data_IF_684271109082
#
_entry.id   IF_684271109082
#
_cell.length_a   1.000
_cell.length_b   1.000
_cell.length_c   1.000
_cell.angle_alpha   90.00
_cell.angle_beta   90.00
_cell.angle_gamma   90.00
#
_symmetry.space_group_name_H-M   'P 1'
#
loop_
_entity.id
_entity.type
_entity.pdbx_description
1 polymer ?
2 polymer ?
3 branched ?
4 water ?
#
# COMPACT_ATOMS: atom_id res chain seq x y z
N UNK A 2 -25.48 -8.97 14.60
CA UNK A 2 -24.68 -7.95 15.25
C UNK A 2 -23.59 -7.42 14.32
N UNK A 3 -23.89 -6.35 13.60
CA UNK A 3 -22.95 -5.81 12.63
C UNK A 3 -21.76 -5.16 13.32
N UNK A 4 -20.58 -5.32 12.74
CA UNK A 4 -19.36 -4.78 13.32
C UNK A 4 -19.39 -3.24 13.26
N UNK A 5 -18.79 -2.57 14.24
CA UNK A 5 -18.92 -1.11 14.35
C UNK A 5 -18.00 -0.34 13.40
N UNK A 6 -18.19 -0.56 12.11
CA UNK A 6 -17.38 0.14 11.12
C UNK A 6 -17.78 1.60 10.99
N UNK A 7 -19.07 1.91 11.13
CA UNK A 7 -19.49 3.31 11.07
C UNK A 7 -18.81 4.15 12.13
N UNK A 8 -18.52 3.55 13.28
CA UNK A 8 -17.75 4.22 14.32
C UNK A 8 -16.35 4.58 13.84
N UNK A 9 -15.72 3.67 13.09
CA UNK A 9 -14.33 3.86 12.68
C UNK A 9 -14.22 4.89 11.56
N UNK A 10 -15.08 4.78 10.56
CA UNK A 10 -14.93 5.59 9.35
C UNK A 10 -15.64 6.93 9.43
N UNK A 11 -16.72 7.02 10.20
CA UNK A 11 -17.54 8.22 10.28
C UNK A 11 -17.38 8.99 11.58
N UNK A 12 -16.35 8.67 12.37
CA UNK A 12 -16.13 9.42 13.59
C UNK A 12 -15.89 10.89 13.29
N UNK A 13 -16.44 11.76 14.14
CA UNK A 13 -16.24 13.19 13.97
C UNK A 13 -14.77 13.56 13.99
N UNK A 14 -14.01 12.96 14.91
CA UNK A 14 -12.62 13.32 15.12
C UNK A 14 -11.73 12.10 14.92
N UNK A 15 -10.53 12.36 14.39
CA UNK A 15 -9.53 11.33 14.14
C UNK A 15 -8.28 11.64 14.97
N UNK A 16 -7.48 10.61 15.21
CA UNK A 16 -6.29 10.76 16.04
C UNK A 16 -5.12 11.30 15.23
N UNK A 17 -4.17 11.90 15.94
CA UNK A 17 -2.89 12.21 15.33
C UNK A 17 -2.14 10.92 15.04
N UNK A 18 -1.30 10.96 14.01
CA UNK A 18 -0.66 9.72 13.54
C UNK A 18 0.33 9.19 14.58
N UNK A 19 1.00 10.08 15.30
CA UNK A 19 1.95 9.63 16.32
C UNK A 19 1.23 8.88 17.45
N UNK A 20 0.00 9.29 17.76
CA UNK A 20 -0.84 8.64 18.76
C UNK A 20 -1.99 7.90 18.09
N UNK A 21 -1.68 7.14 17.04
CA UNK A 21 -2.71 6.53 16.22
C UNK A 21 -3.62 5.63 17.05
N UNK A 22 -4.90 5.64 16.69
CA UNK A 22 -5.93 4.93 17.43
C UNK A 22 -6.04 3.50 16.94
N UNK A 23 -6.26 2.57 17.87
CA UNK A 23 -6.54 1.17 17.55
C UNK A 23 -7.86 0.79 18.18
N UNK A 24 -8.77 0.25 17.36
CA UNK A 24 -10.04 -0.27 17.80
C UNK A 24 -10.12 -1.75 17.45
N UNK A 25 -10.27 -2.59 18.47
CA UNK A 25 -10.43 -4.02 18.24
C UNK A 25 -11.84 -4.33 17.78
N UNK A 26 -11.95 -5.18 16.76
CA UNK A 26 -13.22 -5.56 16.17
C UNK A 26 -13.37 -7.06 16.31
N UNK A 27 -14.39 -7.48 17.04
CA UNK A 27 -14.55 -8.89 17.36
C UNK A 27 -16.01 -9.17 17.71
N UNK A 28 -16.38 -10.45 17.59
CA UNK A 28 -17.70 -10.96 17.99
C UNK A 28 -18.82 -10.22 17.25
N UNK A 29 -18.69 -10.18 15.92
CA UNK A 29 -19.67 -9.48 15.10
C UNK A 29 -19.52 -9.93 13.66
N UNK A 30 -20.55 -9.62 12.86
CA UNK A 30 -20.54 -9.87 11.42
C UNK A 30 -20.11 -8.57 10.75
N UNK A 31 -19.21 -8.68 9.78
CA UNK A 31 -18.62 -7.53 9.13
C UNK A 31 -19.14 -7.43 7.70
N UNK A 32 -20.00 -6.45 7.46
CA UNK A 32 -20.50 -6.15 6.12
C UNK A 32 -19.50 -5.21 5.44
N UNK A 33 -18.48 -5.79 4.80
CA UNK A 33 -17.49 -4.99 4.12
C UNK A 33 -18.04 -4.31 2.87
N UNK A 34 -19.26 -4.64 2.46
CA UNK A 34 -19.83 -4.06 1.25
C UNK A 34 -20.20 -2.61 1.44
N UNK A 35 -20.51 -2.19 2.67
CA UNK A 35 -20.72 -0.76 2.91
C UNK A 35 -19.45 0.01 2.61
N UNK A 36 -18.30 -0.65 2.68
CA UNK A 36 -17.02 -0.07 2.28
C UNK A 36 -16.74 -0.32 0.80
N UNK A 37 -16.68 -1.60 0.41
CA UNK A 37 -16.20 -1.92 -0.93
C UNK A 37 -17.23 -1.65 -2.03
N UNK A 38 -18.41 -1.11 -1.69
CA UNK A 38 -19.33 -0.58 -2.68
C UNK A 38 -19.30 0.95 -2.73
N UNK A 39 -18.78 1.59 -1.69
CA UNK A 39 -18.70 3.05 -1.65
C UNK A 39 -17.64 3.57 -2.62
N UNK A 40 -17.80 4.84 -3.00
CA UNK A 40 -16.92 5.50 -3.95
C UNK A 40 -16.29 6.75 -3.36
N UNK A 41 -16.18 6.80 -2.03
CA UNK A 41 -15.68 7.97 -1.33
C UNK A 41 -14.19 7.88 -1.02
N UNK A 42 -13.53 6.78 -1.35
CA UNK A 42 -12.16 6.54 -0.93
C UNK A 42 -11.18 6.81 -2.07
N UNK A 43 -10.10 7.51 -1.75
CA UNK A 43 -9.03 7.73 -2.73
C UNK A 43 -8.02 6.59 -2.75
N UNK A 44 -7.87 5.88 -1.65
CA UNK A 44 -7.02 4.69 -1.57
C UNK A 44 -7.83 3.55 -0.98
N UNK A 45 -7.76 2.37 -1.59
CA UNK A 45 -8.42 1.19 -1.06
C UNK A 45 -7.69 -0.01 -1.67
N UNK A 46 -6.71 -0.53 -0.94
CA UNK A 46 -5.91 -1.65 -1.41
C UNK A 46 -5.68 -2.62 -0.25
N UNK A 47 -5.59 -3.91 -0.57
CA UNK A 47 -5.41 -4.93 0.43
C UNK A 47 -4.21 -5.79 0.11
N UNK A 48 -3.59 -6.34 1.15
CA UNK A 48 -2.42 -7.19 1.04
C UNK A 48 -2.74 -8.55 1.67
N UNK A 49 -2.37 -9.62 0.97
CA UNK A 49 -2.68 -10.96 1.41
C UNK A 49 -4.14 -11.35 1.26
N UNK A 50 -5.02 -10.41 0.91
CA UNK A 50 -6.43 -10.69 0.66
C UNK A 50 -6.90 -9.81 -0.49
N UNK A 51 -8.02 -10.17 -1.10
CA UNK A 51 -8.62 -9.35 -2.13
C UNK A 51 -9.81 -8.60 -1.59
N UNK A 52 -9.99 -7.33 -1.99
CA UNK A 52 -11.12 -6.54 -1.44
C UNK A 52 -12.48 -7.14 -1.72
N UNK A 53 -12.65 -7.86 -2.83
CA UNK A 53 -13.94 -8.46 -3.15
C UNK A 53 -14.19 -9.76 -2.41
N UNK A 54 -13.19 -10.32 -1.72
CA UNK A 54 -13.34 -11.60 -1.05
C UNK A 54 -13.58 -11.42 0.45
N UNK A 55 -13.41 -10.21 0.99
CA UNK A 55 -13.50 -9.99 2.44
C UNK A 55 -14.83 -10.48 3.00
N UNK A 56 -15.91 -10.39 2.23
CA UNK A 56 -17.21 -10.85 2.69
C UNK A 56 -17.31 -12.37 2.78
N UNK A 57 -16.33 -13.11 2.27
CA UNK A 57 -16.33 -14.56 2.29
C UNK A 57 -15.30 -15.14 3.27
N UNK A 58 -14.73 -14.31 4.14
CA UNK A 58 -13.62 -14.74 4.98
C UNK A 58 -13.93 -14.57 6.46
N UNK A 59 -13.22 -15.35 7.26
CA UNK A 59 -13.34 -15.34 8.71
C UNK A 59 -11.96 -15.15 9.31
N UNK A 60 -11.88 -14.35 10.38
CA UNK A 60 -10.60 -14.04 10.99
C UNK A 60 -10.69 -14.13 12.50
N UNK A 61 -9.56 -14.45 13.13
CA UNK A 61 -9.50 -14.52 14.59
C UNK A 61 -9.64 -13.14 15.20
N UNK A 62 -8.86 -12.18 14.72
CA UNK A 62 -8.86 -10.82 15.24
C UNK A 62 -8.86 -9.84 14.08
N UNK A 63 -9.59 -8.74 14.24
CA UNK A 63 -9.59 -7.64 13.29
C UNK A 63 -9.37 -6.35 14.05
N UNK A 64 -8.36 -5.59 13.64
CA UNK A 64 -8.04 -4.30 14.26
C UNK A 64 -8.21 -3.19 13.23
N UNK A 65 -8.73 -2.05 13.68
CA UNK A 65 -8.93 -0.88 12.83
C UNK A 65 -8.08 0.26 13.39
N UNK A 66 -6.98 0.57 12.71
CA UNK A 66 -6.10 1.66 13.09
C UNK A 66 -6.42 2.88 12.25
N UNK A 67 -6.50 4.05 12.89
CA UNK A 67 -6.94 5.26 12.20
C UNK A 67 -6.13 6.47 12.66
N UNK A 68 -5.91 7.40 11.73
CA UNK A 68 -5.07 8.57 11.95
C UNK A 68 -5.21 9.49 10.74
N UNK A 69 -4.55 10.66 10.81
CA UNK A 69 -4.58 11.67 9.77
C UNK A 69 -3.14 12.02 9.38
N UNK A 70 -2.87 12.05 8.07
CA UNK A 70 -1.58 12.45 7.52
C UNK A 70 -1.83 13.29 6.27
N UNK A 71 -0.74 13.79 5.67
CA UNK A 71 -0.87 14.53 4.42
C UNK A 71 -1.19 13.59 3.26
N UNK A 72 -1.79 14.15 2.22
CA UNK A 72 -2.11 13.35 1.04
C UNK A 72 -0.88 12.73 0.40
N UNK A 73 0.21 13.48 0.30
CA UNK A 73 1.43 12.97 -0.29
C UNK A 73 2.23 12.07 0.65
N UNK A 74 1.68 11.75 1.84
CA UNK A 74 2.29 10.78 2.74
C UNK A 74 1.54 9.46 2.80
N UNK A 75 0.36 9.36 2.17
CA UNK A 75 -0.38 8.11 2.17
C UNK A 75 0.44 6.99 1.54
N UNK A 76 1.33 7.33 0.61
CA UNK A 76 2.21 6.34 -0.01
C UNK A 76 3.06 5.60 1.03
N UNK A 77 3.32 6.21 2.18
CA UNK A 77 4.13 5.59 3.21
C UNK A 77 3.40 4.52 4.00
N UNK A 78 2.07 4.46 3.92
CA UNK A 78 1.31 3.39 4.57
C UNK A 78 1.27 2.21 3.63
N UNK A 79 2.41 1.56 3.45
CA UNK A 79 2.55 0.42 2.54
C UNK A 79 3.77 -0.38 2.96
N UNK A 80 3.81 -1.67 2.67
CA UNK A 80 4.96 -2.48 3.06
C UNK A 80 6.26 -1.94 2.47
N UNK A 81 7.28 -1.87 3.32
CA UNK A 81 8.64 -1.56 2.90
C UNK A 81 8.96 -0.09 2.78
N UNK A 82 8.04 0.81 3.12
CA UNK A 82 8.28 2.23 2.88
C UNK A 82 9.12 2.85 3.99
N UNK A 83 9.69 4.01 3.65
CA UNK A 83 10.47 4.82 4.57
C UNK A 83 9.94 6.25 4.55
N UNK A 84 10.48 7.09 5.41
CA UNK A 84 9.96 8.42 5.65
C UNK A 84 9.44 8.55 7.08
N UNK A 85 9.17 9.81 7.45
CA UNK A 85 8.92 10.08 8.88
C UNK A 85 7.67 9.36 9.36
N UNK A 86 6.68 9.14 8.50
CA UNK A 86 5.49 8.42 8.91
C UNK A 86 5.79 6.94 9.11
N UNK A 87 6.38 6.30 8.09
CA UNK A 87 6.68 4.87 8.20
C UNK A 87 7.76 4.61 9.26
N UNK A 88 8.75 5.50 9.36
CA UNK A 88 9.85 5.26 10.29
C UNK A 88 9.47 5.59 11.73
N UNK A 89 8.74 6.67 11.95
CA UNK A 89 8.59 7.23 13.29
C UNK A 89 7.15 7.28 13.81
N UNK A 90 6.15 6.99 12.99
CA UNK A 90 4.78 7.16 13.46
C UNK A 90 3.93 5.90 13.34
N UNK A 91 3.84 5.32 12.15
CA UNK A 91 3.03 4.12 11.93
C UNK A 91 3.73 3.24 10.91
N UNK A 92 4.00 2.01 11.29
CA UNK A 92 4.80 1.09 10.48
C UNK A 92 4.00 -0.17 10.17
N UNK A 93 3.78 -0.43 8.89
CA UNK A 93 3.19 -1.68 8.44
C UNK A 93 4.25 -2.77 8.37
N UNK A 94 3.89 -4.02 8.67
CA UNK A 94 4.85 -5.12 8.51
C UNK A 94 5.15 -5.36 7.03
N UNK A 95 6.29 -6.01 6.78
CA UNK A 95 6.64 -6.36 5.41
C UNK A 95 5.65 -7.35 4.82
N UNK A 96 5.17 -8.29 5.63
CA UNK A 96 4.19 -9.29 5.22
C UNK A 96 2.78 -8.95 5.74
N UNK A 97 2.41 -7.69 5.60
CA UNK A 97 1.12 -7.19 6.10
C UNK A 97 -0.04 -7.95 5.47
N UNK A 98 -0.99 -8.39 6.30
CA UNK A 98 -2.25 -8.96 5.85
C UNK A 98 -3.37 -8.03 6.29
N UNK A 99 -3.95 -7.31 5.35
CA UNK A 99 -5.00 -6.36 5.66
C UNK A 99 -5.18 -5.37 4.54
N UNK A 100 -5.87 -4.27 4.85
CA UNK A 100 -6.23 -3.28 3.85
C UNK A 100 -5.86 -1.88 4.33
N UNK A 101 -5.53 -1.02 3.37
CA UNK A 101 -5.24 0.39 3.62
C UNK A 101 -6.30 1.21 2.90
N UNK A 102 -7.03 2.03 3.66
CA UNK A 102 -8.13 2.83 3.14
C UNK A 102 -7.90 4.28 3.54
N UNK A 103 -8.05 5.20 2.58
CA UNK A 103 -7.82 6.61 2.85
C UNK A 103 -8.77 7.45 2.03
N UNK A 104 -9.07 8.65 2.53
CA UNK A 104 -9.92 9.59 1.81
C UNK A 104 -9.56 11.01 2.21
N UNK A 105 -9.83 11.94 1.30
CA UNK A 105 -9.54 13.35 1.54
C UNK A 105 -10.47 13.91 2.61
N UNK A 106 -9.89 14.55 3.62
CA UNK A 106 -10.65 15.12 4.72
C UNK A 106 -10.42 16.62 4.87
N UNK A 107 -10.15 17.30 3.74
CA UNK A 107 -9.94 18.75 3.77
C UNK A 107 -11.14 19.48 4.36
N UNK A 108 -12.34 19.03 4.04
CA UNK A 108 -13.55 19.71 4.50
C UNK A 108 -13.72 19.60 6.01
N UNK A 109 -13.07 18.64 6.65
CA UNK A 109 -13.24 18.39 8.09
C UNK A 109 -12.04 18.78 8.93
N UNK A 110 -10.82 18.66 8.41
CA UNK A 110 -9.63 18.75 9.23
C UNK A 110 -8.75 19.96 8.92
N UNK A 111 -9.12 20.78 7.95
CA UNK A 111 -8.40 22.02 7.66
C UNK A 111 -9.13 23.20 8.27
N UNK A 112 -8.36 24.24 8.62
CA UNK A 112 -8.89 25.43 9.27
C UNK A 112 -8.14 26.65 8.75
N UNK A 113 -8.87 27.76 8.60
CA UNK A 113 -8.23 29.01 8.20
C UNK A 113 -7.25 29.44 9.30
N UNK A 114 -6.06 29.83 8.89
CA UNK A 114 -4.97 30.06 9.82
C UNK A 114 -4.23 28.81 10.23
N UNK A 115 -4.75 27.63 9.88
CA UNK A 115 -4.06 26.38 10.17
C UNK A 115 -4.67 25.60 11.32
N UNK A 116 -4.96 24.32 11.09
CA UNK A 116 -5.37 23.42 12.15
C UNK A 116 -4.11 22.78 12.72
N UNK A 117 -3.75 23.14 13.95
CA UNK A 117 -2.54 22.65 14.55
C UNK A 117 -2.78 21.50 15.53
N UNK A 118 -3.96 20.87 15.47
CA UNK A 118 -4.26 19.79 16.39
C UNK A 118 -3.63 18.46 15.97
N UNK A 119 -3.38 18.28 14.68
CA UNK A 119 -2.81 17.04 14.18
C UNK A 119 -1.29 17.11 14.20
N UNK A 120 -0.65 16.16 14.87
CA UNK A 120 0.79 16.14 15.06
C UNK A 120 1.39 14.89 14.47
N UNK A 121 2.70 14.94 14.23
CA UNK A 121 3.48 13.76 13.86
C UNK A 121 4.83 13.83 14.55
N UNK A 122 5.49 12.67 14.65
CA UNK A 122 6.82 12.60 15.22
C UNK A 122 7.86 12.82 14.12
N UNK A 123 8.79 13.75 14.37
CA UNK A 123 9.80 14.14 13.39
C UNK A 123 11.16 13.51 13.66
N UNK A 124 11.48 13.21 14.92
CA UNK A 124 12.77 12.67 15.30
C UNK A 124 12.58 11.44 16.17
N UNK A 125 13.45 10.45 15.99
CA UNK A 125 13.47 9.26 16.83
C UNK A 125 14.82 8.59 16.69
N UNK A 126 15.28 7.98 17.78
CA UNK A 126 16.60 7.33 17.78
C UNK A 126 16.62 6.05 16.95
N UNK A 127 15.46 5.45 16.67
CA UNK A 127 15.40 4.25 15.87
C UNK A 127 14.04 4.17 15.20
N UNK A 128 13.93 3.33 14.18
CA UNK A 128 12.66 3.16 13.50
C UNK A 128 11.69 2.34 14.34
N UNK A 129 10.41 2.59 14.14
CA UNK A 129 9.38 1.81 14.81
C UNK A 129 9.35 0.39 14.28
N UNK A 130 9.05 -0.55 15.16
CA UNK A 130 8.69 -1.89 14.73
C UNK A 130 7.25 -1.89 14.23
N UNK A 131 6.86 -2.90 13.45
CA UNK A 131 5.48 -2.91 12.91
C UNK A 131 4.45 -2.86 14.02
N UNK A 132 3.45 -1.98 13.83
CA UNK A 132 2.34 -1.76 14.75
C UNK A 132 2.80 -1.24 16.11
N UNK A 133 3.98 -0.64 16.18
CA UNK A 133 4.43 0.00 17.41
C UNK A 133 3.90 1.42 17.48
N UNK A 134 3.65 1.88 18.70
CA UNK A 134 3.25 3.26 18.95
C UNK A 134 4.23 3.91 19.91
N UNK A 135 4.60 5.15 19.62
CA UNK A 135 5.47 5.94 20.48
C UNK A 135 4.76 7.25 20.78
N UNK A 136 4.43 7.46 22.07
CA UNK A 136 3.77 8.67 22.53
C UNK A 136 4.65 9.49 23.48
N UNK A 137 5.95 9.18 23.54
CA UNK A 137 6.85 9.91 24.41
C UNK A 137 7.11 11.32 23.88
N UNK A 138 7.56 12.20 24.78
CA UNK A 138 7.82 13.59 24.45
C UNK A 138 9.21 14.02 24.92
N UNK A 139 10.14 13.08 24.97
CA UNK A 139 11.50 13.40 25.42
C UNK A 139 12.21 14.27 24.40
N UNK A 140 13.05 15.18 24.89
CA UNK A 140 13.85 16.02 24.01
C UNK A 140 14.85 15.16 23.26
N UNK A 141 14.92 15.36 21.95
CA UNK A 141 15.77 14.57 21.06
C UNK A 141 17.17 15.16 20.98
N UNK A 142 18.17 14.33 21.28
CA UNK A 142 19.57 14.75 21.22
C UNK A 142 20.07 14.60 19.79
N UNK A 143 20.13 15.71 19.06
CA UNK A 143 20.61 15.69 17.70
C UNK A 143 22.12 15.86 17.58
N UNK A 144 22.78 16.34 18.64
CA UNK A 144 24.21 16.55 18.60
C UNK A 144 24.96 15.81 19.69
N UNK A 145 26.16 16.30 20.00
CA UNK A 145 27.00 15.68 21.02
C UNK A 145 26.68 16.15 22.42
N UNK A 146 25.87 17.19 22.56
CA UNK A 146 25.57 17.76 23.87
C UNK A 146 24.32 17.09 24.43
N UNK A 147 24.39 16.43 25.59
CA UNK A 147 23.17 15.88 26.19
C UNK A 147 22.17 16.98 26.51
N UNK A 148 20.91 16.73 26.17
CA UNK A 148 19.88 17.76 26.35
C UNK A 148 19.42 17.86 27.81
N UNK A 149 19.25 16.74 28.49
CA UNK A 149 18.66 16.69 29.82
C UNK A 149 17.35 17.47 29.87
N UNK A 150 16.41 17.02 29.03
CA UNK A 150 15.06 17.56 28.97
C UNK A 150 14.95 19.04 28.68
N UNK A 151 16.06 19.71 28.36
CA UNK A 151 16.05 21.14 28.04
C UNK A 151 16.02 21.28 26.52
N UNK A 152 14.99 21.96 26.03
CA UNK A 152 14.85 22.26 24.61
C UNK A 152 15.78 23.40 24.22
N UNK A 153 16.51 23.24 23.13
CA UNK A 153 17.41 24.28 22.68
C UNK A 153 18.15 23.86 21.44
N UNK A 154 19.26 24.54 21.17
CA UNK A 154 20.10 24.21 20.02
C UNK A 154 20.53 22.75 20.06
N UNK A 155 20.28 22.04 18.96
CA UNK A 155 20.56 20.61 18.80
C UNK A 155 19.76 19.74 19.75
N UNK A 156 18.74 20.27 20.38
CA UNK A 156 17.93 19.55 21.38
C UNK A 156 16.47 19.84 21.09
N UNK A 157 15.82 18.92 20.37
CA UNK A 157 14.54 19.18 19.72
C UNK A 157 13.40 18.48 20.46
N UNK A 158 12.28 19.19 20.59
CA UNK A 158 11.02 18.53 20.91
C UNK A 158 10.61 17.67 19.72
N UNK A 159 10.26 16.40 19.93
CA UNK A 159 10.21 15.47 18.79
C UNK A 159 8.93 15.51 17.98
N UNK A 160 7.92 16.28 18.38
CA UNK A 160 6.66 16.33 17.65
C UNK A 160 6.51 17.66 16.92
N UNK A 161 5.82 17.61 15.78
CA UNK A 161 5.56 18.77 14.95
C UNK A 161 4.13 18.73 14.46
N UNK A 162 3.54 19.92 14.29
CA UNK A 162 2.15 20.03 13.85
C UNK A 162 2.08 20.15 12.33
N UNK A 163 1.01 19.57 11.76
CA UNK A 163 0.79 19.67 10.32
C UNK A 163 0.38 21.07 9.90
N UNK A 164 -0.48 21.73 10.69
CA UNK A 164 -0.98 23.04 10.33
C UNK A 164 -1.79 23.04 9.05
N UNK A 165 -2.76 22.14 8.96
CA UNK A 165 -3.56 22.02 7.74
C UNK A 165 -4.35 23.30 7.48
N UNK A 166 -4.22 23.83 6.26
CA UNK A 166 -4.93 25.01 5.81
C UNK A 166 -5.78 24.68 4.59
N UNK A 167 -6.99 25.25 4.48
CA UNK A 167 -7.94 24.77 3.47
C UNK A 167 -7.54 25.09 2.04
N UNK A 168 -6.67 26.08 1.82
CA UNK A 168 -6.27 26.47 0.48
C UNK A 168 -5.12 25.63 -0.08
N UNK A 169 -4.58 24.70 0.71
CA UNK A 169 -3.47 23.87 0.26
C UNK A 169 -3.87 23.06 -0.98
N UNK A 170 -2.85 22.69 -1.76
CA UNK A 170 -3.03 21.71 -2.81
C UNK A 170 -3.35 20.35 -2.22
N UNK A 171 -3.81 19.45 -3.10
CA UNK A 171 -4.34 18.16 -2.64
C UNK A 171 -3.26 17.37 -1.90
N UNK A 172 -2.01 17.45 -2.35
CA UNK A 172 -0.94 16.73 -1.69
C UNK A 172 -0.68 17.20 -0.27
N UNK A 173 -0.97 18.47 0.02
CA UNK A 173 -0.75 19.03 1.34
C UNK A 173 -2.00 18.98 2.22
N UNK A 174 -3.11 18.47 1.69
CA UNK A 174 -4.36 18.44 2.44
C UNK A 174 -4.41 17.22 3.35
N UNK A 175 -5.20 17.27 4.42
CA UNK A 175 -5.29 16.13 5.33
C UNK A 175 -6.08 14.99 4.71
N UNK A 176 -5.62 13.77 4.98
CA UNK A 176 -6.30 12.55 4.56
C UNK A 176 -6.51 11.67 5.78
N UNK A 177 -7.74 11.17 5.94
CA UNK A 177 -8.05 10.22 7.00
C UNK A 177 -7.75 8.82 6.50
N UNK A 178 -7.06 8.04 7.32
CA UNK A 178 -6.56 6.73 6.94
C UNK A 178 -7.08 5.71 7.95
N UNK A 179 -7.58 4.59 7.45
CA UNK A 179 -7.97 3.45 8.27
C UNK A 179 -7.22 2.22 7.76
N UNK A 180 -6.49 1.56 8.64
CA UNK A 180 -5.76 0.35 8.32
C UNK A 180 -6.46 -0.81 9.03
N UNK A 181 -7.00 -1.73 8.25
CA UNK A 181 -7.63 -2.94 8.78
C UNK A 181 -6.61 -4.06 8.73
N UNK A 182 -6.34 -4.67 9.88
CA UNK A 182 -5.44 -5.82 9.96
C UNK A 182 -6.26 -7.05 10.28
N UNK A 183 -6.00 -8.13 9.54
CA UNK A 183 -6.74 -9.38 9.67
C UNK A 183 -5.79 -10.45 10.20
N UNK A 184 -6.09 -10.99 11.38
CA UNK A 184 -5.17 -11.85 12.10
C UNK A 184 -5.74 -13.26 12.21
N UNK A 185 -4.91 -14.25 11.91
CA UNK A 185 -5.23 -15.66 12.09
C UNK A 185 -4.26 -16.25 13.11
N UNK A 186 -4.80 -16.88 14.17
CA UNK A 186 -3.95 -17.31 15.27
C UNK A 186 -4.31 -18.69 15.80
N UNK A 187 -4.92 -19.55 14.99
CA UNK A 187 -5.26 -20.94 15.33
C UNK A 187 -6.32 -21.06 16.42
N UNK A 188 -7.15 -20.03 16.60
CA UNK A 188 -8.25 -20.06 17.56
C UNK A 188 -9.54 -19.91 16.77
N UNK A 189 -10.73 -20.09 17.36
CA UNK A 189 -11.96 -19.86 16.60
C UNK A 189 -12.05 -18.43 16.07
N UNK A 190 -12.85 -18.26 15.03
CA UNK A 190 -13.02 -16.95 14.40
C UNK A 190 -14.05 -16.11 15.15
N UNK A 191 -13.78 -14.81 15.24
CA UNK A 191 -14.72 -13.87 15.83
C UNK A 191 -15.41 -13.00 14.80
N UNK A 192 -14.74 -12.68 13.70
CA UNK A 192 -15.27 -11.78 12.67
C UNK A 192 -15.43 -12.57 11.39
N UNK A 193 -16.65 -12.57 10.85
CA UNK A 193 -16.95 -13.26 9.61
C UNK A 193 -17.83 -12.37 8.74
N UNK A 194 -17.82 -12.64 7.44
CA UNK A 194 -18.66 -11.91 6.51
C UNK A 194 -20.11 -12.33 6.62
N UNK A 195 -21.00 -11.58 5.98
CA UNK A 195 -22.43 -11.92 6.05
C UNK A 195 -22.77 -13.14 5.22
N UNK A 196 -22.46 -14.32 5.76
CA UNK A 196 -22.77 -15.58 5.09
C UNK A 196 -23.89 -16.33 5.83
N UNK B 10 16.45 1.24 -9.59
CA UNK B 10 16.32 2.30 -10.58
C UNK B 10 14.92 2.30 -11.18
N UNK B 11 14.10 1.33 -10.76
CA UNK B 11 12.67 1.46 -10.97
C UNK B 11 12.15 2.72 -10.32
N UNK B 12 10.96 3.14 -10.75
CA UNK B 12 10.47 4.52 -10.58
C UNK B 12 10.94 5.23 -9.30
N UNK B 13 11.06 4.51 -8.17
CA UNK B 13 11.76 5.07 -7.03
C UNK B 13 13.15 4.43 -6.94
N UNK B 14 14.22 5.12 -7.35
CA UNK B 14 15.53 4.45 -7.42
C UNK B 14 16.20 4.27 -6.06
N UNK B 15 15.71 4.92 -5.01
CA UNK B 15 16.35 4.87 -3.70
C UNK B 15 15.59 4.03 -2.69
N UNK B 16 14.45 3.45 -3.06
CA UNK B 16 13.67 2.65 -2.12
C UNK B 16 14.36 1.32 -1.85
N UNK B 17 14.00 0.71 -0.72
CA UNK B 17 14.52 -0.62 -0.40
C UNK B 17 14.00 -1.65 -1.38
N UNK B 18 12.72 -1.58 -1.73
CA UNK B 18 12.15 -2.49 -2.72
C UNK B 18 12.65 -2.09 -4.10
N UNK B 19 13.18 -3.07 -4.83
CA UNK B 19 13.64 -2.88 -6.20
C UNK B 19 13.13 -4.02 -7.06
N UNK B 20 12.68 -3.68 -8.26
CA UNK B 20 12.18 -4.65 -9.22
C UNK B 20 12.99 -4.50 -10.50
N UNK B 21 13.48 -5.61 -11.04
CA UNK B 21 14.34 -5.61 -12.22
C UNK B 21 13.78 -6.58 -13.25
N UNK B 22 13.34 -6.05 -14.39
CA UNK B 22 12.82 -6.88 -15.48
C UNK B 22 13.93 -7.25 -16.45
N UNK B 23 13.76 -8.40 -17.10
CA UNK B 23 14.69 -8.86 -18.13
C UNK B 23 13.94 -9.78 -19.09
N UNK B 24 14.57 -10.03 -20.24
CA UNK B 24 14.02 -10.95 -21.22
C UNK B 24 13.40 -10.30 -22.44
N UNK B 25 13.32 -8.97 -22.49
CA UNK B 25 12.77 -8.32 -23.66
C UNK B 25 13.66 -8.47 -24.88
N UNK B 26 13.03 -8.33 -26.05
CA UNK B 26 13.78 -8.45 -27.29
C UNK B 26 12.84 -8.44 -28.48
N UNK B 27 13.43 -8.72 -29.65
CA UNK B 27 12.71 -8.74 -30.91
C UNK B 27 12.21 -10.16 -31.19
N UNK B 28 10.91 -10.29 -31.47
CA UNK B 28 10.27 -11.57 -31.74
C UNK B 28 9.42 -11.45 -32.98
N UNK B 29 9.33 -12.55 -33.74
CA UNK B 29 8.45 -12.60 -34.89
C UNK B 29 7.01 -12.88 -34.44
N UNK B 30 6.06 -12.36 -35.21
CA UNK B 30 4.66 -12.58 -34.91
C UNK B 30 4.35 -14.08 -34.88
N UNK B 31 3.55 -14.48 -33.89
CA UNK B 31 3.26 -15.88 -33.66
C UNK B 31 4.26 -16.59 -32.77
N UNK B 32 5.33 -15.92 -32.35
CA UNK B 32 6.34 -16.53 -31.53
C UNK B 32 6.06 -16.41 -30.05
N UNK B 33 7.05 -16.85 -29.25
CA UNK B 33 6.92 -16.88 -27.80
C UNK B 33 8.09 -16.14 -27.16
N UNK B 34 7.87 -15.66 -25.94
CA UNK B 34 8.88 -14.94 -25.20
C UNK B 34 8.46 -14.89 -23.74
N UNK B 35 9.41 -15.15 -22.84
CA UNK B 35 9.14 -15.15 -21.40
C UNK B 35 9.94 -14.03 -20.75
N UNK B 36 9.25 -13.11 -20.09
CA UNK B 36 9.89 -12.05 -19.33
C UNK B 36 10.06 -12.49 -17.88
N UNK B 37 11.08 -11.91 -17.23
CA UNK B 37 11.37 -12.19 -15.84
C UNK B 37 11.40 -10.88 -15.05
N UNK B 38 11.10 -10.97 -13.76
CA UNK B 38 11.15 -9.82 -12.86
C UNK B 38 11.69 -10.29 -11.52
N UNK B 39 12.94 -9.92 -11.22
CA UNK B 39 13.48 -10.19 -9.89
C UNK B 39 12.77 -9.30 -8.87
N UNK B 40 12.27 -9.91 -7.80
CA UNK B 40 11.40 -9.21 -6.86
C UNK B 40 11.66 -9.74 -5.46
N UNK B 41 11.43 -8.92 -4.41
CA UNK B 41 11.67 -9.35 -3.03
C UNK B 41 10.47 -10.08 -2.43
N UNK B 42 10.12 -11.22 -3.04
CA UNK B 42 8.92 -11.94 -2.63
C UNK B 42 9.03 -12.62 -1.28
N UNK B 43 10.24 -13.06 -0.90
CA UNK B 43 10.39 -13.70 0.40
C UNK B 43 10.08 -12.74 1.53
N UNK B 44 10.39 -11.46 1.35
CA UNK B 44 10.14 -10.45 2.37
C UNK B 44 8.72 -9.89 2.27
N UNK B 45 8.31 -9.52 1.07
CA UNK B 45 7.00 -8.90 0.87
C UNK B 45 6.06 -9.92 0.24
N UNK B 46 5.81 -11.02 0.95
CA UNK B 46 5.09 -12.17 0.43
C UNK B 46 3.58 -11.96 0.30
N UNK B 47 3.03 -10.89 0.87
CA UNK B 47 1.61 -10.63 0.80
C UNK B 47 1.24 -9.58 -0.26
N UNK B 48 2.23 -9.00 -0.94
CA UNK B 48 1.96 -7.97 -1.93
C UNK B 48 1.59 -8.59 -3.27
N UNK B 49 0.78 -7.85 -4.03
CA UNK B 49 0.39 -8.28 -5.37
C UNK B 49 1.48 -7.92 -6.37
N UNK B 50 1.77 -8.87 -7.26
CA UNK B 50 2.73 -8.67 -8.33
C UNK B 50 1.99 -8.58 -9.66
N UNK B 51 2.45 -7.69 -10.53
CA UNK B 51 1.75 -7.49 -11.79
C UNK B 51 2.66 -7.04 -12.91
N UNK B 52 2.15 -7.19 -14.12
CA UNK B 52 2.82 -6.73 -15.32
C UNK B 52 1.97 -5.66 -16.01
N UNK B 53 2.62 -4.60 -16.46
CA UNK B 53 1.99 -3.53 -17.22
C UNK B 53 2.78 -3.33 -18.50
N UNK B 54 2.17 -2.70 -19.48
CA UNK B 54 2.87 -2.37 -20.71
C UNK B 54 2.43 -1.01 -21.22
N UNK B 55 3.34 -0.33 -21.92
CA UNK B 55 3.07 0.99 -22.48
C UNK B 55 3.69 1.04 -23.87
N UNK B 56 2.85 1.16 -24.88
CA UNK B 56 3.30 1.32 -26.26
C UNK B 56 3.47 2.79 -26.58
N UNK B 57 4.21 3.12 -27.65
CA UNK B 57 4.44 4.54 -27.96
C UNK B 57 3.13 5.25 -28.28
N UNK B 58 2.96 6.43 -27.68
CA UNK B 58 1.79 7.24 -27.90
C UNK B 58 0.52 6.77 -27.22
N UNK B 59 0.58 5.69 -26.44
CA UNK B 59 -0.57 5.19 -25.72
C UNK B 59 -0.29 5.20 -24.22
N UNK B 60 -1.37 5.09 -23.44
CA UNK B 60 -1.25 5.07 -22.00
C UNK B 60 -0.84 3.68 -21.51
N UNK B 61 -0.22 3.65 -20.34
CA UNK B 61 0.13 2.37 -19.72
C UNK B 61 -1.13 1.58 -19.41
N UNK B 62 -1.10 0.28 -19.67
CA UNK B 62 -2.27 -0.56 -19.44
C UNK B 62 -1.89 -1.81 -18.64
N UNK B 63 -2.88 -2.31 -17.90
CA UNK B 63 -2.73 -3.53 -17.12
C UNK B 63 -2.63 -4.75 -18.04
N UNK B 64 -1.81 -5.73 -17.63
CA UNK B 64 -1.63 -6.94 -18.40
C UNK B 64 -2.01 -8.16 -17.57
N UNK B 65 -1.35 -8.34 -16.42
CA UNK B 65 -1.60 -9.53 -15.61
C UNK B 65 -1.20 -9.24 -14.17
N UNK B 66 -1.75 -10.05 -13.26
CA UNK B 66 -1.48 -9.91 -11.84
C UNK B 66 -1.55 -11.27 -11.17
N UNK B 67 -0.83 -11.41 -10.05
CA UNK B 67 -0.76 -12.67 -9.32
C UNK B 67 -0.23 -12.38 -7.93
N UNK B 68 -0.52 -13.27 -6.97
CA UNK B 68 0.10 -13.21 -5.66
C UNK B 68 1.24 -14.22 -5.60
N UNK B 69 1.99 -14.17 -4.50
CA UNK B 69 3.14 -15.05 -4.36
C UNK B 69 2.77 -16.49 -4.02
N UNK B 70 1.47 -16.80 -3.91
CA UNK B 70 1.01 -18.17 -3.77
C UNK B 70 0.46 -18.74 -5.08
N UNK B 71 0.80 -18.11 -6.21
CA UNK B 71 0.37 -18.56 -7.54
C UNK B 71 -1.16 -18.68 -7.64
N UNK B 72 -1.86 -17.85 -6.87
CA UNK B 72 -3.32 -17.77 -6.93
C UNK B 72 -3.72 -16.34 -7.29
N UNK B 73 -5.01 -16.03 -7.14
CA UNK B 73 -5.55 -14.70 -7.39
C UNK B 73 -5.01 -14.10 -8.68
N UNK B 74 -5.11 -14.87 -9.76
CA UNK B 74 -4.55 -14.49 -11.05
C UNK B 74 -5.57 -13.64 -11.79
N UNK B 75 -5.10 -12.50 -12.33
CA UNK B 75 -5.91 -11.62 -13.14
C UNK B 75 -5.25 -11.43 -14.50
N UNK B 76 -6.06 -11.36 -15.55
CA UNK B 76 -5.56 -11.08 -16.89
C UNK B 76 -6.42 -10.02 -17.55
N UNK B 77 -5.78 -9.16 -18.34
CA UNK B 77 -6.52 -8.32 -19.27
C UNK B 77 -7.13 -9.19 -20.36
N UNK B 78 -8.27 -8.73 -20.89
CA UNK B 78 -8.96 -9.52 -21.91
C UNK B 78 -8.13 -9.67 -23.17
N UNK B 79 -7.29 -8.68 -23.48
CA UNK B 79 -6.50 -8.71 -24.70
C UNK B 79 -5.45 -9.82 -24.72
N UNK B 80 -5.11 -10.38 -23.56
CA UNK B 80 -4.03 -11.35 -23.46
C UNK B 80 -4.49 -12.71 -22.95
N UNK B 81 -5.78 -12.85 -22.61
CA UNK B 81 -6.28 -14.13 -22.10
C UNK B 81 -6.12 -15.21 -23.15
N UNK B 82 -5.61 -16.37 -22.72
CA UNK B 82 -5.35 -17.47 -23.63
C UNK B 82 -4.03 -17.39 -24.35
N UNK B 83 -3.30 -16.29 -24.23
CA UNK B 83 -1.99 -16.11 -24.84
C UNK B 83 -0.88 -15.89 -23.83
N UNK B 84 -1.15 -15.14 -22.77
CA UNK B 84 -0.15 -14.81 -21.75
C UNK B 84 -0.42 -15.60 -20.48
N UNK B 85 0.66 -15.94 -19.78
CA UNK B 85 0.55 -16.62 -18.49
C UNK B 85 1.52 -15.99 -17.51
N UNK B 86 1.00 -15.57 -16.35
CA UNK B 86 1.80 -15.02 -15.27
C UNK B 86 2.02 -16.12 -14.22
N UNK B 87 3.21 -16.13 -13.63
CA UNK B 87 3.53 -17.14 -12.63
C UNK B 87 4.67 -16.65 -11.76
N UNK B 88 4.93 -17.38 -10.68
CA UNK B 88 6.02 -17.09 -9.76
C UNK B 88 6.81 -18.37 -9.52
N UNK B 89 8.03 -18.22 -9.00
CA UNK B 89 8.79 -19.37 -8.55
C UNK B 89 8.49 -19.65 -7.08
N UNK B 90 8.83 -20.87 -6.65
CA UNK B 90 8.45 -21.31 -5.32
C UNK B 90 9.21 -20.56 -4.24
N UNK B 91 10.46 -20.20 -4.47
CA UNK B 91 11.22 -19.47 -3.46
C UNK B 91 10.82 -18.02 -3.36
N UNK B 92 9.87 -17.55 -4.17
CA UNK B 92 9.39 -16.17 -4.15
C UNK B 92 10.51 -15.18 -4.48
N UNK B 93 11.26 -15.49 -5.54
CA UNK B 93 12.33 -14.61 -5.99
C UNK B 93 12.06 -13.97 -7.35
N UNK B 94 11.12 -14.50 -8.13
CA UNK B 94 10.95 -14.06 -9.51
C UNK B 94 9.49 -14.17 -9.92
N UNK B 95 9.03 -13.19 -10.69
CA UNK B 95 7.74 -13.23 -11.37
C UNK B 95 8.02 -13.38 -12.85
N UNK B 96 7.13 -14.09 -13.55
CA UNK B 96 7.32 -14.37 -14.96
C UNK B 96 6.08 -13.97 -15.75
N UNK B 97 6.30 -13.63 -17.01
CA UNK B 97 5.23 -13.40 -17.98
C UNK B 97 5.55 -14.22 -19.23
N UNK B 98 5.00 -15.43 -19.32
CA UNK B 98 5.10 -16.22 -20.53
C UNK B 98 4.16 -15.65 -21.58
N UNK B 99 4.68 -15.36 -22.76
CA UNK B 99 3.93 -14.74 -23.83
C UNK B 99 3.91 -15.67 -25.03
N UNK B 100 2.72 -16.01 -25.52
CA UNK B 100 2.56 -16.91 -26.65
C UNK B 100 1.71 -16.25 -27.73
N UNK B 101 1.92 -16.67 -28.98
CA UNK B 101 1.19 -16.14 -30.13
C UNK B 101 1.25 -14.62 -30.15
N UNK B 102 2.47 -14.09 -30.09
CA UNK B 102 2.67 -12.65 -30.01
C UNK B 102 2.21 -11.96 -31.30
N UNK B 103 1.64 -10.78 -31.14
CA UNK B 103 1.13 -9.96 -32.23
C UNK B 103 1.85 -8.62 -32.24
N UNK B 104 1.84 -7.92 -33.38
CA UNK B 104 2.45 -6.57 -33.41
C UNK B 104 1.88 -5.64 -32.36
N UNK B 105 0.59 -5.75 -32.04
CA UNK B 105 -0.02 -4.91 -31.03
C UNK B 105 0.53 -5.17 -29.63
N UNK B 106 1.27 -6.25 -29.44
CA UNK B 106 1.91 -6.52 -28.15
C UNK B 106 3.22 -5.77 -27.97
N UNK B 107 3.68 -5.03 -28.99
CA UNK B 107 4.91 -4.27 -28.88
C UNK B 107 4.73 -3.14 -27.88
N UNK B 108 5.58 -3.12 -26.84
CA UNK B 108 5.51 -2.11 -25.80
C UNK B 108 6.70 -2.31 -24.86
N UNK B 109 6.90 -1.34 -23.97
CA UNK B 109 7.79 -1.51 -22.83
C UNK B 109 6.96 -2.14 -21.71
N UNK B 110 7.41 -3.30 -21.24
CA UNK B 110 6.67 -4.04 -20.22
C UNK B 110 7.24 -3.74 -18.84
N UNK B 111 6.37 -3.38 -17.90
CA UNK B 111 6.76 -2.99 -16.56
C UNK B 111 6.27 -4.00 -15.53
N UNK B 112 7.13 -4.33 -14.58
CA UNK B 112 6.79 -5.14 -13.43
C UNK B 112 6.45 -4.22 -12.26
N UNK B 113 5.50 -4.66 -11.43
CA UNK B 113 4.98 -3.80 -10.38
C UNK B 113 4.66 -4.62 -9.13
N UNK B 114 4.82 -3.99 -7.98
CA UNK B 114 4.47 -4.57 -6.69
C UNK B 114 3.55 -3.61 -5.96
N UNK B 115 2.48 -4.13 -5.38
CA UNK B 115 1.55 -3.30 -4.63
C UNK B 115 0.49 -4.09 -3.90
N UNK B 116 -0.68 -3.48 -3.70
CA UNK B 116 -1.79 -4.16 -3.07
C UNK B 116 -2.94 -4.40 -4.03
N UNK B 117 -3.82 -5.35 -3.70
CA UNK B 117 -5.00 -5.60 -4.51
C UNK B 117 -5.98 -4.44 -4.36
N UNK B 118 -6.26 -3.74 -5.46
CA UNK B 118 -7.12 -2.60 -5.42
C UNK B 118 -8.59 -2.94 -5.57
N UNK B 119 -9.44 -1.98 -5.20
CA UNK B 119 -10.88 -2.10 -5.35
C UNK B 119 -11.37 -1.68 -6.73
N UNK B 120 -10.86 -0.57 -7.25
CA UNK B 120 -11.26 -0.06 -8.55
C UNK B 120 -10.36 -0.53 -9.69
N UNK B 121 -9.23 -1.15 -9.38
CA UNK B 121 -8.31 -1.65 -10.38
C UNK B 121 -7.59 -2.87 -9.81
N UNK B 122 -7.02 -3.73 -10.65
CA UNK B 122 -6.41 -4.96 -10.13
C UNK B 122 -5.33 -4.72 -9.09
N UNK B 123 -4.37 -3.84 -9.37
CA UNK B 123 -3.28 -3.54 -8.43
C UNK B 123 -3.19 -2.04 -8.23
N UNK B 124 -3.14 -1.61 -6.96
CA UNK B 124 -2.75 -0.26 -6.60
C UNK B 124 -1.26 -0.31 -6.31
N UNK B 125 -0.45 0.27 -7.19
CA UNK B 125 0.98 -0.02 -7.24
C UNK B 125 1.72 0.76 -6.17
N UNK B 126 2.63 0.08 -5.47
CA UNK B 126 3.58 0.68 -4.54
C UNK B 126 4.95 0.92 -5.16
N UNK B 127 5.41 -0.01 -6.01
CA UNK B 127 6.75 0.05 -6.56
C UNK B 127 6.72 -0.35 -8.03
N UNK B 128 7.57 0.30 -8.83
CA UNK B 128 7.66 0.06 -10.26
C UNK B 128 9.07 -0.41 -10.63
N UNK B 129 9.15 -1.25 -11.66
CA UNK B 129 10.41 -1.61 -12.24
C UNK B 129 10.86 -0.60 -13.28
N UNK B 130 11.99 -0.90 -13.93
CA UNK B 130 12.52 -0.03 -14.97
C UNK B 130 11.93 -0.31 -16.34
N UNK B 131 11.45 -1.51 -16.57
CA UNK B 131 10.84 -1.85 -17.85
C UNK B 131 11.78 -2.61 -18.76
N UNK B 132 11.20 -3.42 -19.64
CA UNK B 132 11.96 -4.13 -20.66
C UNK B 132 11.20 -4.04 -21.98
N UNK B 133 11.95 -3.83 -23.06
CA UNK B 133 11.35 -3.56 -24.36
C UNK B 133 11.05 -4.86 -25.10
N UNK B 134 9.81 -5.01 -25.55
CA UNK B 134 9.39 -6.12 -26.38
C UNK B 134 8.94 -5.56 -27.72
N UNK B 135 9.49 -6.10 -28.80
CA UNK B 135 9.16 -5.69 -30.15
C UNK B 135 8.75 -6.91 -30.96
N UNK B 136 7.53 -6.89 -31.51
CA UNK B 136 7.02 -7.97 -32.34
C UNK B 136 6.94 -7.46 -33.77
N UNK B 137 7.60 -8.18 -34.68
CA UNK B 137 7.63 -7.82 -36.09
C UNK B 137 6.79 -8.80 -36.90
N UNK B 138 6.14 -8.30 -37.94
CA UNK B 138 5.38 -9.15 -38.83
C UNK B 138 6.30 -9.83 -39.83
#
# INVERSE_FOLDING_TARGET
>A
TNLCPFGEVFNATRFASVYAWNRKRISNCVADYSVLYNSASFSTFKCYGVSPTKLNDLCFTNVYADSFVIRGDEVRQIAPGQTGKIADYNYKLPDDFTGCVIAWNSNNLDSKVGGNYNYLYRLFRKSNLKPFERDISTEIYQAGSTPCNGVEGFNCYFPLQSYGFQPTNGVGYQPYRVVVLSFELLHAPATVCGPKKSGHHHHHH
>B
MASMTGGQQMGRDPNSHVQLVESGGGLVQAGGSLRLSCAAPGRTFSTSAMGWFRQAPGKEREFVAAIDWSNTNIHYADTVKGRFTISTDTAKNTVYLQMNNLKPEDTAVYYCAQGGWGLTQPISVDYWGKGTQVTVSSKLAAALEHHHHHH
#
